data_IF_736962258774
#
_entry.id   IF_736962258774
#
_cell.length_a   1.000
_cell.length_b   1.000
_cell.length_c   1.000
_cell.angle_alpha   90.00
_cell.angle_beta   90.00
_cell.angle_gamma   90.00
#
_symmetry.space_group_name_H-M   'P 1'
#
loop_
_entity.id
_entity.type
_entity.pdbx_description
1 polymer ?
#
# COMPACT_ATOMS: atom_id res chain seq x y z
N UNK A 1 1.42 -12.96 -2.57
CA UNK A 1 0.95 -11.39 -3.85
C UNK A 1 0.99 -10.39 -2.65
N UNK A 2 1.63 -9.04 -2.70
CA UNK A 2 2.16 -7.95 -2.30
C UNK A 2 0.92 -6.82 -2.43
N UNK A 3 0.84 -6.22 -1.48
CA UNK A 3 -0.55 -4.99 -1.39
C UNK A 3 0.49 -3.64 -1.56
N UNK A 4 -0.34 -3.17 -2.47
CA UNK A 4 0.45 -1.64 -2.69
C UNK A 4 -0.74 -0.70 -2.41
N UNK A 5 0.33 0.54 -1.57
CA UNK A 5 -0.83 1.68 -1.22
C UNK A 5 -1.13 2.54 -2.30
N UNK A 6 -1.83 3.77 -2.46
CA UNK A 6 -1.76 3.81 -3.75
C UNK A 6 -2.72 5.64 -2.80
N UNK A 7 -2.39 6.65 -3.86
CA UNK A 7 -3.05 7.95 -3.53
C UNK A 7 -4.02 8.27 -4.66
N UNK A 8 -5.19 9.29 -4.70
CA UNK A 8 -5.44 9.59 -5.48
C UNK A 8 -5.53 11.19 -5.15
N UNK A 9 -5.13 12.18 -6.69
CA UNK A 9 -4.82 13.50 -6.21
C UNK A 9 -6.23 14.17 -7.29
N UNK A 10 -6.76 14.81 -6.44
CA UNK A 10 -8.36 15.38 -6.83
C UNK A 10 -8.81 16.78 -5.99
N UNK A 11 -8.63 17.47 -7.22
CA UNK A 11 -8.87 19.22 -6.57
C UNK A 11 -8.25 20.01 -5.74
N UNK A 12 -6.78 19.30 -6.55
CA UNK A 12 -5.41 20.09 -5.52
C UNK A 12 -5.65 19.53 -4.00
N UNK A 13 -6.08 18.30 -3.89
CA UNK A 13 -6.46 17.42 -2.75
C UNK A 13 -5.29 16.40 -3.30
N UNK A 14 -4.74 15.27 -1.89
CA UNK A 14 -4.37 14.17 -1.92
C UNK A 14 -5.34 13.33 -1.29
N UNK A 15 -5.70 11.91 -1.63
CA UNK A 15 -6.52 11.26 -0.91
C UNK A 15 -6.12 10.22 -0.71
N UNK A 16 -6.63 9.47 0.42
CA UNK A 16 -5.94 8.12 0.25
C UNK A 16 -6.38 7.07 -0.62
N UNK A 17 -5.80 6.41 -1.43
CA UNK A 17 -6.56 5.53 -2.41
C UNK A 17 -6.96 4.04 -1.68
N UNK A 18 -7.56 3.08 -3.17
CA UNK A 18 -7.45 1.65 -2.73
C UNK A 18 -5.97 0.88 -2.48
N UNK A 19 -6.19 -0.33 -1.56
CA UNK A 19 -5.32 -1.14 -2.06
C UNK A 19 -5.38 -2.05 -3.05
N UNK A 20 -3.65 -1.78 -4.12
CA UNK A 20 -3.82 -2.35 -5.17
C UNK A 20 -3.33 -3.78 -4.55
N UNK A 21 -3.68 -5.13 -5.27
CA UNK A 21 -2.90 -6.42 -4.66
C UNK A 21 -2.38 -6.87 -6.00
N UNK A 22 -1.07 -7.29 -6.49
CA UNK A 22 -0.28 -7.17 -7.60
C UNK A 22 0.99 -8.63 -7.30
N UNK A 23 1.48 -9.27 -8.14
CA UNK A 23 2.25 -9.69 -7.80
C UNK A 23 3.64 -9.16 -7.83
N UNK A 24 3.75 -7.99 -8.52
CA UNK A 24 5.10 -7.25 -8.51
C UNK A 24 4.24 -5.35 -8.58
N UNK A 25 5.44 -4.61 -8.13
CA UNK A 25 5.52 -3.86 -8.29
C UNK A 25 5.19 -2.85 -9.96
N UNK A 26 5.55 -3.67 -10.99
CA UNK A 26 5.18 -3.77 -12.33
C UNK A 26 3.51 -3.69 -12.43
N UNK A 27 3.42 -4.79 -12.41
CA UNK A 27 1.79 -5.03 -12.10
C UNK A 27 1.29 -4.22 -11.39
N UNK A 28 1.50 -3.70 -10.45
CA UNK A 28 0.67 -2.63 -9.60
C UNK A 28 0.41 -1.59 -10.54
N UNK A 29 1.45 -0.85 -10.82
CA UNK A 29 1.86 0.42 -11.61
C UNK A 29 1.01 0.70 -12.65
N UNK A 30 0.63 -1.07 -13.49
CA UNK A 30 -0.06 -0.41 -14.53
C UNK A 30 -2.21 -1.05 -14.25
N UNK A 31 -2.11 -1.41 -13.02
CA UNK A 31 -3.57 -1.43 -12.38
C UNK A 31 -3.66 0.46 -11.91
N UNK A 32 -2.79 0.23 -11.34
CA UNK A 32 -3.02 2.09 -10.74
C UNK A 32 -3.45 2.93 -11.85
N UNK A 33 -2.69 3.02 -13.03
CA UNK A 33 -2.58 3.55 -14.44
C UNK A 33 -4.14 3.72 -14.79
N UNK A 34 -4.93 2.34 -14.84
CA UNK A 34 -6.16 2.27 -15.03
C UNK A 34 -6.97 2.75 -14.55
N UNK A 35 -6.58 3.30 -13.19
CA UNK A 35 -7.57 3.85 -12.34
C UNK A 35 -7.19 5.40 -11.73
N UNK A 36 -5.97 5.45 -12.31
CA UNK A 36 -5.86 6.91 -12.14
C UNK A 36 -5.08 6.67 -10.90
N UNK A 37 -4.31 6.01 -10.33
CA UNK A 37 -3.87 5.90 -8.93
C UNK A 37 -2.69 6.65 -8.89
N UNK A 38 -2.02 7.00 -7.75
CA UNK A 38 -0.62 6.68 -7.78
C UNK A 38 -0.48 6.24 -6.36
N UNK A 39 1.14 5.34 -6.85
CA UNK A 39 1.68 4.54 -5.97
C UNK A 39 2.65 4.84 -5.21
N UNK A 40 2.30 4.56 -3.84
CA UNK A 40 3.40 5.48 -2.51
C UNK A 40 3.99 4.78 -2.20
N UNK A 41 3.79 3.05 -2.09
CA UNK A 41 4.51 2.37 -1.16
C UNK A 41 3.63 0.97 -1.04
N UNK A 42 4.81 -0.13 -0.49
CA UNK A 42 4.18 -1.38 0.22
C UNK A 42 4.09 -1.69 0.61
N UNK A 43 2.78 -2.03 1.31
CA UNK A 43 2.27 -2.23 2.54
C UNK A 43 3.06 -4.25 3.07
N UNK A 44 4.06 -4.26 4.01
CA UNK A 44 4.91 -5.08 4.11
C UNK A 44 4.41 -5.66 5.42
N UNK A 45 3.92 -6.47 5.56
CA UNK A 45 3.37 -7.42 7.06
C UNK A 45 4.40 -8.13 7.94
N UNK A 46 4.58 -6.97 9.05
CA UNK A 46 5.57 -7.76 9.69
C UNK A 46 5.40 -8.60 10.86
N UNK A 47 4.12 -9.08 11.32
CA UNK A 47 3.19 -9.24 12.40
C UNK A 47 3.89 -10.46 12.96
N UNK A 48 4.11 -11.40 12.45
CA UNK A 48 4.92 -12.53 12.76
C UNK A 48 5.93 -12.57 13.78
N UNK A 49 6.83 -11.36 13.46
CA UNK A 49 8.09 -11.22 14.16
C UNK A 49 7.61 -10.46 14.92
N UNK A 50 6.37 -9.53 15.64
CA UNK A 50 6.39 -8.84 16.85
C UNK A 50 5.87 -9.65 18.02
N UNK A 51 6.63 -9.51 18.63
CA UNK A 51 6.17 -10.04 19.99
C UNK A 51 5.56 -9.19 21.19
N UNK A 52 5.54 -9.13 20.32
CA UNK A 52 5.19 -8.70 20.56
C UNK A 52 5.05 -8.20 21.44
N UNK A 53 5.14 -8.27 21.87
CA UNK A 53 5.38 -7.85 22.06
C UNK A 53 5.19 -6.70 22.42
N UNK A 54 5.80 -6.93 23.03
CA UNK A 54 5.83 -6.37 23.44
C UNK A 54 5.47 -5.22 23.69
N UNK A 55 5.27 -5.96 23.56
CA UNK A 55 5.83 -5.87 24.14
C UNK A 55 5.49 -4.60 24.50
N UNK A 56 5.56 -5.06 24.46
CA UNK A 56 5.50 -4.52 24.98
C UNK A 56 5.71 -3.73 25.64
N UNK A 57 6.04 -3.97 25.70
CA UNK A 57 6.08 -3.68 25.76
C UNK A 57 6.03 -2.78 26.74
N UNK A 58 6.00 -3.12 27.04
CA UNK A 58 6.09 -3.25 27.67
C UNK A 58 5.98 -2.30 28.11
#
# INVERSE_FOLDING_TARGET
>A
MKIFLTEVIKDNQVLIGPYIKAEDLHKAILIADMYSLTIIGELIELSHKLPEKKETIH
#
